data_IF_152186975530
#
_entry.id   IF_152186975530
#
_cell.length_a   1.000
_cell.length_b   1.000
_cell.length_c   1.000
_cell.angle_alpha   90.00
_cell.angle_beta   90.00
_cell.angle_gamma   90.00
#
_symmetry.space_group_name_H-M   'P 1'
#
loop_
_entity.id
_entity.type
_entity.pdbx_description
1 polymer ?
#
# COMPACT_ATOMS: atom_id res chain seq x y z
N UNK A 1 0.64 19.10 -4.29
CA UNK A 1 -0.11 18.70 -3.09
C UNK A 1 -0.69 17.50 -3.77
N UNK A 2 -0.88 16.23 -2.77
CA UNK A 2 -1.67 15.40 -3.40
C UNK A 2 -3.27 15.66 -3.66
N UNK A 3 -3.78 14.67 -4.53
CA UNK A 3 -4.71 14.82 -5.24
C UNK A 3 -5.95 14.93 -4.44
N UNK A 4 -6.99 15.89 -4.24
CA UNK A 4 -7.96 16.13 -3.53
C UNK A 4 -7.09 16.39 -1.71
N UNK A 5 -6.25 16.57 -1.85
CA UNK A 5 -5.70 16.83 -0.71
C UNK A 5 -6.55 17.53 0.43
N UNK A 6 -6.67 17.70 1.84
CA UNK A 6 -7.67 18.25 2.79
C UNK A 6 -8.82 18.59 2.61
N UNK A 7 -9.60 18.15 1.55
CA UNK A 7 -10.89 18.14 1.14
C UNK A 7 -12.09 17.39 1.95
N UNK A 8 -11.40 16.14 2.71
CA UNK A 8 -12.55 15.21 3.28
C UNK A 8 -13.41 14.72 1.76
N UNK A 9 -13.05 14.69 0.88
CA UNK A 9 -13.76 13.76 -0.18
C UNK A 9 -14.37 12.24 0.01
N UNK A 10 -15.41 12.27 0.10
CA UNK A 10 -15.56 10.81 -0.23
C UNK A 10 -16.55 10.72 -1.41
N UNK A 11 -16.46 11.23 -2.33
CA UNK A 11 -17.28 11.31 -3.71
C UNK A 11 -16.24 10.16 -4.50
N UNK A 12 -16.46 9.24 -4.63
CA UNK A 12 -15.74 8.08 -5.45
C UNK A 12 -15.70 8.35 -6.54
N UNK A 13 -16.70 8.55 -7.45
CA UNK A 13 -16.45 9.33 -8.82
C UNK A 13 -15.38 10.38 -9.04
N UNK A 14 -15.60 11.58 -7.93
CA UNK A 14 -14.47 12.25 -8.22
C UNK A 14 -13.29 12.11 -7.79
N UNK A 15 -12.95 10.99 -7.12
CA UNK A 15 -11.74 10.71 -6.51
C UNK A 15 -10.99 10.17 -8.03
N UNK A 16 -11.85 9.53 -8.73
CA UNK A 16 -11.83 8.09 -9.67
C UNK A 16 -11.36 9.22 -10.85
N UNK A 17 -11.82 10.29 -10.98
CA UNK A 17 -12.39 11.58 -12.44
C UNK A 17 -10.53 12.84 -11.78
N UNK A 18 -10.11 12.17 -10.31
CA UNK A 18 -9.30 13.52 -9.96
C UNK A 18 -7.92 13.11 -9.96
N UNK A 19 -7.40 11.51 -10.50
CA UNK A 19 -6.40 11.02 -10.11
C UNK A 19 -6.36 9.73 -11.31
N UNK A 20 -5.04 10.21 -12.20
CA UNK A 20 -4.74 10.38 -13.79
C UNK A 20 -5.19 8.47 -13.75
N UNK A 21 -4.33 7.78 -13.23
CA UNK A 21 -4.51 6.79 -13.15
C UNK A 21 -5.50 5.96 -13.58
N UNK A 22 -6.63 6.52 -12.95
CA UNK A 22 -8.07 5.66 -12.44
C UNK A 22 -9.04 6.64 -13.67
N UNK A 23 -8.67 8.03 -13.90
CA UNK A 23 -9.56 9.14 -15.24
C UNK A 23 -9.34 8.38 -16.50
N UNK A 24 -8.12 8.21 -16.72
CA UNK A 24 -7.12 7.51 -18.20
C UNK A 24 -6.50 6.46 -17.37
N UNK A 25 -7.44 5.16 -17.85
CA UNK A 25 -6.64 3.96 -17.19
C UNK A 25 -5.86 3.32 -18.56
N UNK A 26 -6.42 3.79 -19.98
CA UNK A 26 -5.42 3.38 -21.02
C UNK A 26 -4.53 4.07 -21.12
N UNK A 27 -4.11 5.41 -20.59
CA UNK A 27 -2.32 5.84 -20.32
C UNK A 27 -1.60 5.33 -19.17
N UNK A 28 -2.10 4.34 -18.43
CA UNK A 28 -1.17 3.51 -18.25
C UNK A 28 -0.95 2.01 -18.24
N UNK A 29 0.46 2.21 -18.11
CA UNK A 29 1.24 1.09 -19.15
C UNK A 29 1.95 -0.49 -18.17
N UNK A 30 2.00 0.28 -16.66
CA UNK A 30 2.38 -0.82 -15.85
C UNK A 30 2.34 -0.26 -14.43
N UNK A 31 2.72 -1.22 -13.48
CA UNK A 31 2.37 -1.00 -11.95
C UNK A 31 3.76 -0.95 -11.42
N UNK A 32 4.47 -0.28 -10.50
CA UNK A 32 5.76 -0.36 -9.47
C UNK A 32 5.14 -0.31 -8.44
N UNK A 33 5.31 -2.21 -7.45
CA UNK A 33 4.71 -2.05 -6.58
C UNK A 33 5.43 -2.41 -5.43
N UNK A 34 5.49 -2.35 -4.27
CA UNK A 34 6.03 -2.74 -2.91
C UNK A 34 6.26 -4.43 -2.59
N UNK A 35 6.95 -4.59 -1.74
CA UNK A 35 7.45 -6.24 -1.21
C UNK A 35 6.98 -6.99 -0.37
N UNK A 36 5.41 -6.67 0.10
CA UNK A 36 4.53 -7.31 0.74
C UNK A 36 3.31 -7.97 0.17
N UNK A 37 2.61 -8.01 1.31
CA UNK A 37 1.31 -8.68 0.95
C UNK A 37 0.00 -7.96 0.07
N UNK A 38 0.12 -6.62 1.18
CA UNK A 38 -0.60 -5.34 0.37
C UNK A 38 -0.23 -4.79 -0.44
N UNK A 39 1.07 -5.05 -1.34
CA UNK A 39 1.22 -4.54 -2.64
C UNK A 39 0.81 -5.46 -3.41
N UNK A 40 1.01 -6.93 -2.99
CA UNK A 40 0.90 -7.83 -4.17
C UNK A 40 -0.89 -8.02 -4.59
N UNK A 41 -1.68 -7.65 -3.21
CA UNK A 41 -3.05 -7.82 -3.08
C UNK A 41 -3.68 -6.79 -4.30
N UNK A 42 -3.23 -5.42 -4.13
CA UNK A 42 -3.58 -4.19 -4.42
C UNK A 42 -3.43 -4.43 -5.84
N UNK A 43 -2.10 -4.98 -6.36
CA UNK A 43 -1.66 -4.61 -7.67
C UNK A 43 -2.39 -5.97 -8.39
N UNK A 44 -2.58 -7.00 -7.67
CA UNK A 44 -3.62 -8.43 -8.62
C UNK A 44 -5.02 -8.05 -8.99
N UNK A 45 -5.58 -6.64 -7.66
CA UNK A 45 -7.12 -5.95 -8.06
C UNK A 45 -6.70 -5.93 -9.24
N UNK A 46 -6.09 -4.26 -9.23
CA UNK A 46 -5.80 -3.51 -10.35
C UNK A 46 -5.47 -4.35 -11.61
N UNK A 47 -4.53 -5.34 -11.97
CA UNK A 47 -4.36 -6.04 -12.95
C UNK A 47 -5.82 -6.65 -13.35
N UNK A 48 -6.72 -6.85 -12.54
CA UNK A 48 -8.30 -7.35 -12.93
C UNK A 48 -9.39 -6.77 -13.27
N UNK A 49 -8.91 -5.62 -13.06
CA UNK A 49 -9.35 -4.34 -13.35
C UNK A 49 -9.23 -3.59 -14.53
N UNK A 50 -7.96 -3.00 -14.41
CA UNK A 50 -7.70 -2.95 -15.47
C UNK A 50 -6.46 -3.01 -16.87
N UNK A 51 -6.02 -4.49 -16.40
CA UNK A 51 -5.09 -5.27 -17.55
C UNK A 51 -3.75 -4.85 -17.22
N UNK A 52 -3.17 -3.93 -16.35
CA UNK A 52 -1.90 -3.44 -15.99
C UNK A 52 -0.85 -4.54 -15.17
N UNK A 53 0.46 -4.97 -16.50
CA UNK A 53 1.38 -5.76 -15.59
C UNK A 53 1.91 -4.74 -14.49
N UNK A 54 3.08 -5.90 -13.85
CA UNK A 54 4.31 -5.27 -13.28
C UNK A 54 5.17 -5.13 -13.82
N UNK A 55 5.60 -3.65 -14.28
CA UNK A 55 6.46 -3.43 -14.83
C UNK A 55 7.63 -3.17 -13.97
N UNK A 56 7.63 -2.50 -12.33
CA UNK A 56 9.11 -3.04 -11.81
C UNK A 56 8.40 -3.15 -10.18
N UNK A 57 9.62 -3.43 -9.02
CA UNK A 57 9.28 -3.67 -7.50
C UNK A 57 10.18 -3.13 -6.54
N UNK A 58 9.69 -2.36 -6.03
CA UNK A 58 10.60 -1.90 -5.10
C UNK A 58 10.63 -2.32 -3.63
N UNK A 59 11.60 -2.89 -3.75
CA UNK A 59 12.23 -3.56 -2.66
C UNK A 59 12.73 -3.29 -1.40
N UNK A 60 12.26 -2.78 -0.06
CA UNK A 60 13.04 -2.56 1.39
C UNK A 60 13.32 -1.34 1.21
N UNK A 61 12.58 -0.47 0.51
CA UNK A 61 13.04 0.87 0.26
C UNK A 61 14.08 1.41 -0.41
N UNK A 62 14.69 0.35 -1.05
CA UNK A 62 16.27 0.47 -1.29
C UNK A 62 16.79 0.12 -2.47
N UNK A 63 16.00 -0.68 -3.19
CA UNK A 63 16.17 -0.85 -4.80
C UNK A 63 14.34 -1.24 -5.00
N UNK A 64 14.47 -0.27 -6.32
CA UNK A 64 13.88 -0.49 -7.33
C UNK A 64 14.29 -1.54 -8.51
N UNK A 65 13.95 -2.53 -8.86
CA UNK A 65 13.82 -3.52 -9.68
C UNK A 65 13.18 -2.98 -10.90
N UNK A 66 13.57 -2.99 -12.34
CA UNK A 66 12.90 -2.69 -13.29
C UNK A 66 12.84 -4.27 -14.38
N UNK A 67 11.86 -4.42 -15.11
CA UNK A 67 12.01 -5.48 -16.03
C UNK A 67 12.89 -5.53 -17.00
N UNK A 68 12.64 -4.68 -17.93
CA UNK A 68 13.90 -4.48 -19.12
C UNK A 68 14.57 -3.92 -18.71
N UNK A 69 15.01 -2.73 -19.56
CA UNK A 69 16.73 -1.62 -19.29
C UNK A 69 16.27 -0.32 -18.32
N UNK A 70 16.97 0.19 -17.68
CA UNK A 70 17.08 0.78 -17.06
C UNK A 70 16.77 2.19 -17.83
N UNK A 71 16.91 2.34 -18.88
CA UNK A 71 16.83 3.57 -20.10
C UNK A 71 15.04 3.47 -19.78
N UNK A 72 14.68 2.98 -20.47
CA UNK A 72 13.24 2.45 -20.71
C UNK A 72 12.13 2.56 -19.69
N UNK A 73 12.87 1.58 -18.83
CA UNK A 73 12.16 2.06 -17.53
C UNK A 73 11.66 3.75 -16.85
N UNK A 74 13.03 3.98 -16.90
CA UNK A 74 12.72 5.53 -16.67
C UNK A 74 12.52 6.17 -17.30
N UNK A 75 12.07 6.33 -18.47
CA UNK A 75 11.24 6.96 -19.43
C UNK A 75 10.08 6.65 -18.86
N UNK A 76 9.47 5.73 -19.19
CA UNK A 76 8.02 5.53 -19.05
C UNK A 76 7.59 5.73 -17.49
N UNK A 77 8.47 5.51 -16.66
CA UNK A 77 8.05 5.92 -15.04
C UNK A 77 8.05 7.71 -15.04
N UNK A 78 9.32 8.44 -15.17
CA UNK A 78 8.81 9.64 -15.59
C UNK A 78 7.89 10.55 -16.75
N UNK A 79 7.76 9.66 -17.24
CA UNK A 79 6.50 9.98 -18.45
C UNK A 79 5.29 9.94 -17.14
N UNK A 80 5.24 9.43 -16.75
CA UNK A 80 3.58 9.16 -15.54
C UNK A 80 2.78 7.99 -16.26
N UNK A 81 3.62 7.09 -16.82
CA UNK A 81 3.13 5.86 -17.50
C UNK A 81 2.89 4.52 -16.76
N UNK A 82 3.81 4.73 -15.27
CA UNK A 82 4.05 3.91 -14.07
C UNK A 82 3.12 3.84 -13.43
N UNK A 83 2.57 3.64 -12.48
CA UNK A 83 1.59 3.75 -11.36
C UNK A 83 1.98 2.99 -10.27
N UNK A 84 2.56 4.04 -9.12
CA UNK A 84 2.98 3.28 -7.98
C UNK A 84 2.03 2.85 -6.63
N UNK A 85 1.80 1.83 -6.85
CA UNK A 85 0.93 0.94 -6.28
C UNK A 85 1.42 0.39 -4.51
N UNK A 86 0.81 0.73 -3.87
CA UNK A 86 1.09 0.74 -2.26
C UNK A 86 2.63 1.55 -1.66
N UNK A 87 2.54 2.98 -2.27
CA UNK A 87 4.21 3.28 -2.00
C UNK A 87 3.46 5.01 -2.10
N UNK A 88 4.32 5.75 -1.29
CA UNK A 88 4.25 7.04 -1.35
C UNK A 88 5.95 7.65 -1.52
N UNK A 89 5.51 7.50 -3.08
CA UNK A 89 6.48 8.02 -4.19
C UNK A 89 6.62 9.77 -4.03
N UNK A 90 7.67 10.58 -3.52
CA UNK A 90 7.79 11.70 -3.78
C UNK A 90 8.48 12.26 -5.32
N UNK A 91 7.77 12.39 -5.95
CA UNK A 91 7.79 12.99 -7.30
C UNK A 91 7.22 13.35 -8.34
N UNK A 92 7.23 14.59 -8.87
CA UNK A 92 5.75 14.91 -9.33
C UNK A 92 5.35 14.75 -10.91
N UNK A 93 6.16 13.37 -11.19
CA UNK A 93 5.91 13.05 -12.23
C UNK A 93 4.98 11.52 -11.95
N UNK A 94 5.51 10.88 -11.20
CA UNK A 94 5.08 9.77 -10.41
C UNK A 94 3.84 9.77 -9.81
N UNK A 95 3.20 8.95 -10.81
CA UNK A 95 1.15 8.74 -10.04
C UNK A 95 1.33 7.88 -8.62
N UNK A 96 1.19 7.64 -7.62
CA UNK A 96 0.95 7.31 -6.83
C UNK A 96 -0.03 6.87 -5.72
N UNK A 97 -0.24 5.93 -5.20
CA UNK A 97 -1.25 5.44 -4.18
C UNK A 97 -0.30 4.53 -3.23
N UNK A 98 -0.01 5.16 -2.17
CA UNK A 98 -0.11 5.05 -0.60
C UNK A 98 -0.99 5.30 0.62
N UNK A 99 -0.55 4.61 1.72
CA UNK A 99 -1.20 5.12 2.54
C UNK A 99 -0.71 5.34 4.28
N UNK A 100 0.47 5.83 3.90
CA UNK A 100 1.51 6.35 5.06
C UNK A 100 0.82 7.58 5.12
N UNK A 101 1.20 8.63 6.85
CA UNK A 101 1.15 10.08 6.32
C UNK A 101 2.24 10.25 5.94
N UNK A 102 2.14 11.70 5.13
CA UNK A 102 2.69 12.23 3.95
C UNK A 102 2.93 13.94 4.59
N UNK A 103 2.72 14.31 5.74
CA UNK A 103 2.89 15.31 5.52
C UNK A 103 3.14 15.91 7.12
N UNK A 104 3.97 16.79 7.65
CA UNK A 104 4.29 17.33 9.20
C UNK A 104 3.18 18.23 9.41
N UNK A 105 2.75 18.76 9.01
CA UNK A 105 1.28 20.09 8.99
C UNK A 105 0.26 19.88 7.42
N UNK A 106 -0.75 20.14 8.21
CA UNK A 106 -1.31 20.05 7.14
C UNK A 106 -1.73 20.60 6.06
N UNK A 107 -0.93 22.31 6.12
CA UNK A 107 -0.85 23.31 4.82
C UNK A 107 0.88 23.16 4.42
N UNK A 108 1.46 22.07 4.60
CA UNK A 108 2.55 21.50 3.95
C UNK A 108 2.27 21.67 2.71
N UNK A 109 3.31 22.46 1.87
CA UNK A 109 3.55 22.62 0.22
C UNK A 109 4.62 21.03 -0.06
N UNK A 110 3.37 20.24 -0.87
CA UNK A 110 4.46 18.59 -1.16
C UNK A 110 4.10 18.59 -2.63
N UNK A 111 4.89 19.44 -3.46
CA UNK A 111 5.01 19.70 -4.81
C UNK A 111 5.28 18.09 -5.49
N UNK A 112 5.94 17.28 -5.13
CA UNK A 112 6.44 15.69 -5.32
C UNK A 112 4.98 14.85 -5.25
N UNK A 113 4.17 14.76 -4.66
CA UNK A 113 3.12 14.27 -4.17
C UNK A 113 2.20 15.17 -5.40
N UNK A 114 1.97 15.96 -6.06
CA UNK A 114 0.68 16.23 -7.27
C UNK A 114 0.30 15.66 -7.78
N UNK A 115 0.82 14.42 -8.17
CA UNK A 115 -0.10 13.05 -8.52
C UNK A 115 0.04 11.68 -7.67
N UNK A 116 -0.29 12.03 -6.62
CA UNK A 116 -0.17 10.95 -5.31
C UNK A 116 -1.71 10.94 -5.42
N UNK A 117 -2.66 10.24 -4.82
CA UNK A 117 -3.69 9.86 -4.19
C UNK A 117 -3.15 9.13 -2.35
N UNK A 118 -3.94 9.64 -1.14
CA UNK A 118 -3.29 9.08 -0.03
C UNK A 118 -4.92 9.29 0.84
N UNK A 119 -5.19 8.10 1.37
CA UNK A 119 -6.06 8.66 2.54
C UNK A 119 -6.24 9.65 3.49
N UNK A 120 -5.28 9.27 3.97
CA UNK A 120 -4.80 10.33 4.82
C UNK A 120 -4.67 11.73 5.15
N UNK A 121 -3.65 11.93 3.56
CA UNK A 121 -3.85 13.21 2.21
C UNK A 121 -5.17 13.98 2.41
N UNK A 122 -6.11 12.77 1.94
CA UNK A 122 -7.48 13.74 1.45
C UNK A 122 -8.52 14.00 2.60
N UNK A 123 -8.07 13.59 4.01
CA UNK A 123 -8.32 13.86 5.02
C UNK A 123 -7.54 15.29 6.07
N UNK A 124 -6.48 14.97 5.27
CA UNK A 124 -5.68 16.43 5.62
C UNK A 124 -4.89 15.89 7.32
N UNK A 125 -5.02 14.37 7.24
CA UNK A 125 -4.09 13.85 8.76
C UNK A 125 -2.46 14.26 8.15
N UNK A 126 -2.25 14.84 9.27
CA UNK A 126 -0.42 14.81 9.48
C UNK A 126 0.46 14.55 10.42
N UNK A 127 1.08 14.84 11.05
CA UNK A 127 2.46 14.08 12.02
C UNK A 127 1.70 15.24 13.21
N UNK A 128 1.52 16.52 12.93
CA UNK A 128 1.24 17.36 14.17
C UNK A 128 -0.32 17.36 14.24
N UNK A 129 -1.02 17.22 13.28
CA UNK A 129 -2.86 16.97 13.25
C UNK A 129 -3.07 16.03 13.25
N UNK A 130 -3.75 14.83 14.21
CA UNK A 130 -4.61 13.98 13.82
C UNK A 130 -4.33 12.68 13.44
N UNK A 131 -2.76 12.40 13.61
CA UNK A 131 -1.84 11.58 13.36
C UNK A 131 -2.39 10.04 13.79
N UNK A 132 -3.25 10.58 15.45
CA UNK A 132 -3.69 9.25 16.03
C UNK A 132 -4.92 8.63 15.38
N UNK A 133 -5.40 9.06 14.69
CA UNK A 133 -6.78 8.73 13.50
C UNK A 133 -6.18 8.50 11.93
N UNK A 134 -4.63 8.20 11.63
CA UNK A 134 -4.20 7.72 10.82
C UNK A 134 -5.12 6.82 10.30
N UNK A 135 -4.85 6.91 8.90
CA UNK A 135 -5.80 5.49 7.54
C UNK A 135 -5.24 3.63 8.65
N UNK A 136 -6.00 2.84 9.26
CA UNK A 136 -5.58 2.02 10.35
C UNK A 136 -5.55 0.99 9.16
N UNK A 137 -6.09 0.83 7.63
CA UNK A 137 -6.57 -0.31 6.71
C UNK A 137 -5.68 -0.48 5.60
N UNK A 138 -5.64 -1.34 5.22
CA UNK A 138 -4.68 -1.41 4.03
C UNK A 138 -5.01 -0.61 2.41
N UNK A 139 -4.19 -0.78 1.75
CA UNK A 139 -4.19 0.04 0.45
C UNK A 139 -5.43 -0.41 -0.54
N UNK A 140 -5.44 -2.17 -0.30
CA UNK A 140 -6.17 -3.38 -0.70
C UNK A 140 -7.88 -2.85 -0.85
N UNK A 141 -7.97 -1.98 0.73
CA UNK A 141 -9.12 -1.54 1.23
C UNK A 141 -9.67 -0.37 0.63
N UNK A 142 -8.86 0.69 0.81
CA UNK A 142 -8.92 1.57 -0.26
C UNK A 142 -9.33 1.62 -2.04
N UNK A 143 -8.73 0.50 -2.35
CA UNK A 143 -9.31 0.47 -3.84
C UNK A 143 -11.07 -0.31 -3.87
N UNK A 144 -11.19 -1.31 -2.93
CA UNK A 144 -11.94 -2.20 -3.07
C UNK A 144 -13.55 -1.19 -2.76
N UNK A 145 -12.62 -0.49 -1.37
CA UNK A 145 -14.18 1.02 -1.47
C UNK A 145 -14.24 1.86 -3.11
N UNK A 146 -13.06 2.20 -3.49
CA UNK A 146 -13.00 3.59 -3.98
C UNK A 146 -13.78 2.85 -5.41
N UNK A 147 -13.75 1.44 -6.27
CA UNK A 147 -14.47 0.75 -6.77
C UNK A 147 -15.43 0.02 -7.15
N UNK A 148 -16.44 0.39 -5.26
CA UNK A 148 -17.33 -0.48 -4.97
C UNK A 148 -17.02 -2.25 -5.20
N UNK A 149 -16.40 -2.76 -4.97
CA UNK A 149 -16.24 -3.92 -5.22
C UNK A 149 -17.37 -4.70 -3.38
N UNK A 150 -17.93 -5.43 -4.21
CA UNK A 150 -18.76 -5.75 -3.23
C UNK A 150 -18.83 -8.14 -3.25
N UNK A 151 -18.32 -8.43 -4.25
CA UNK A 151 -18.60 -9.80 -4.35
C UNK A 151 -17.31 -10.35 -3.99
N UNK A 152 -16.62 -9.91 -2.96
CA UNK A 152 -15.65 -10.96 -2.43
C UNK A 152 -15.45 -12.39 -1.79
N UNK A 153 -15.02 -13.56 -2.38
CA UNK A 153 -15.46 -14.49 -1.52
C UNK A 153 -14.58 -14.72 -0.06
N UNK A 154 -15.33 -15.61 0.66
CA UNK A 154 -15.21 -15.59 1.83
C UNK A 154 -13.10 -15.64 2.07
N UNK A 155 -12.88 -16.44 1.21
CA UNK A 155 -11.05 -16.16 1.48
C UNK A 155 -10.29 -15.19 0.88
N UNK A 156 -11.00 -14.66 0.08
CA UNK A 156 -10.70 -13.12 -0.61
C UNK A 156 -10.73 -11.88 0.58
N UNK A 157 -11.82 -11.44 1.54
CA UNK A 157 -11.94 -11.49 2.36
C UNK A 157 -10.94 -11.00 3.48
N UNK A 158 -11.03 -12.40 3.71
CA UNK A 158 -9.77 -12.94 5.01
C UNK A 158 -8.17 -12.46 4.46
N UNK A 159 -8.14 -12.73 3.09
CA UNK A 159 -6.55 -11.96 2.49
C UNK A 159 -7.03 -10.36 2.76
N UNK A 160 -7.75 -9.89 2.06
CA UNK A 160 -7.77 -8.30 2.11
C UNK A 160 -7.73 -7.56 4.10
N UNK A 161 -8.48 -8.34 5.18
CA UNK A 161 -8.24 -8.15 6.28
C UNK A 161 -6.91 -8.62 6.96
N UNK A 162 -6.28 -9.67 6.33
CA UNK A 162 -4.86 -10.17 6.51
C UNK A 162 -3.81 -9.00 6.47
N UNK A 163 -4.01 -8.36 5.44
CA UNK A 163 -3.06 -7.67 4.48
C UNK A 163 -2.62 -6.38 5.86
N UNK A 164 -1.66 -5.79 6.14
CA UNK A 164 -1.19 -4.88 7.21
C UNK A 164 -1.70 -5.20 7.85
N UNK A 165 -2.17 -6.42 8.89
CA UNK A 165 -2.46 -6.96 9.44
C UNK A 165 -3.99 -6.18 10.20
N UNK A 166 -4.40 -5.53 8.92
CA UNK A 166 -5.47 -4.84 9.36
C UNK A 166 -6.75 -4.99 10.12
N UNK A 167 -7.07 -6.78 9.94
CA UNK A 167 -7.97 -7.11 11.63
C UNK A 167 -7.65 -7.01 12.74
N UNK A 168 -5.98 -7.37 12.94
CA UNK A 168 -5.76 -6.47 14.59
C UNK A 168 -5.28 -5.55 14.52
N UNK A 169 -5.37 -4.46 13.92
CA UNK A 169 -5.83 -2.71 13.71
C UNK A 169 -7.42 -2.60 14.19
N UNK A 170 -8.20 -3.19 13.31
CA UNK A 170 -9.32 -3.50 14.01
C UNK A 170 -9.78 -3.93 15.25
N UNK A 171 -8.91 -4.70 15.78
CA UNK A 171 -9.19 -4.99 17.72
C UNK A 171 -8.56 -3.91 18.19
N UNK A 172 -7.59 -3.56 17.92
CA UNK A 172 -6.73 -2.75 19.14
C UNK A 172 -6.92 -1.20 18.95
N UNK A 173 -7.47 -0.74 17.68
CA UNK A 173 -7.59 0.70 17.53
C UNK A 173 -9.27 1.02 17.00
N UNK A 174 -9.90 0.10 17.38
CA UNK A 174 -11.23 -0.17 17.14
C UNK A 174 -12.21 1.38 16.98
N UNK A 175 -11.99 2.42 17.88
CA UNK A 175 -12.91 3.29 17.33
C UNK A 175 -12.17 3.84 16.38
N UNK A 176 -10.75 4.06 15.62
CA UNK A 176 -10.46 4.99 14.63
C UNK A 176 -10.48 3.81 13.77
N UNK A 177 -10.65 2.63 13.58
CA UNK A 177 -11.21 1.67 12.41
C UNK A 177 -12.53 1.90 12.44
N UNK A 178 -13.49 2.43 13.19
CA UNK A 178 -14.60 2.10 13.16
C UNK A 178 -14.77 3.29 12.25
N UNK A 179 -13.99 4.44 12.68
CA UNK A 179 -14.48 5.48 12.47
C UNK A 179 -14.34 6.14 10.83
N UNK A 180 -13.15 5.43 10.44
CA UNK A 180 -12.55 4.93 8.95
C UNK A 180 -13.94 4.12 7.77
N UNK A 181 -14.27 3.40 8.90
CA UNK A 181 -15.49 2.12 8.00
C UNK A 181 -16.46 2.54 7.95
N UNK A 182 -17.29 3.17 8.81
CA UNK A 182 -18.46 2.99 9.76
C UNK A 182 -19.26 4.87 8.50
N UNK A 183 -18.35 6.10 9.15
CA UNK A 183 -18.41 7.12 8.93
C UNK A 183 -17.65 7.78 7.28
N UNK A 184 -16.18 7.41 7.01
CA UNK A 184 -15.37 7.59 6.05
C UNK A 184 -16.09 6.68 4.47
N UNK A 185 -15.98 5.49 4.44
CA UNK A 185 -16.07 4.33 3.64
C UNK A 185 -17.46 4.60 3.52
N UNK A 186 -18.26 4.36 4.42
CA UNK A 186 -19.45 3.97 4.62
C UNK A 186 -20.08 2.53 3.85
N UNK A 187 -18.89 1.62 3.89
CA UNK A 187 -18.90 0.35 2.79
C UNK A 187 -19.52 -0.73 3.24
N UNK A 188 -20.91 -1.38 2.90
CA UNK A 188 -21.33 -1.96 3.99
C UNK A 188 -20.71 -3.30 3.76
N UNK A 189 -19.74 -3.91 2.94
CA UNK A 189 -19.29 -5.45 3.25
C UNK A 189 -18.53 -5.04 4.30
N UNK A 190 -17.12 -3.84 4.46
CA UNK A 190 -16.57 -3.58 5.41
C UNK A 190 -17.58 -3.63 6.87
N UNK A 191 -17.90 -2.88 7.23
CA UNK A 191 -19.45 -2.59 8.25
C UNK A 191 -19.83 -3.52 8.63
N UNK A 192 -20.36 -4.62 8.14
CA UNK A 192 -20.63 -6.30 8.48
C UNK A 192 -19.66 -6.57 9.03
N UNK A 193 -18.37 -6.72 8.43
CA UNK A 193 -17.08 -7.80 8.86
C UNK A 193 -16.75 -6.71 9.96
N UNK A 194 -16.93 -6.22 10.58
CA UNK A 194 -16.14 -5.24 11.47
C UNK A 194 -16.76 -6.41 13.19
N UNK A 195 -17.53 -6.68 13.46
CA UNK A 195 -18.07 -7.71 14.38
C UNK A 195 -17.24 -8.68 14.47
N UNK A 196 -17.29 -9.21 13.22
CA UNK A 196 -16.66 -10.93 12.70
C UNK A 196 -14.93 -10.64 13.15
N UNK A 197 -14.47 -9.81 12.85
CA UNK A 197 -13.53 -9.55 13.40
C UNK A 197 -12.73 -9.57 14.62
N UNK A 198 -13.84 -9.41 15.84
CA UNK A 198 -13.49 -9.33 16.95
C UNK A 198 -13.31 -11.27 17.57
N UNK A 199 -13.95 -11.60 16.59
CA UNK A 199 -14.50 -13.09 17.10
C UNK A 199 -12.67 -14.16 17.09
N UNK A 200 -13.07 -15.46 18.14
CA UNK A 200 -12.48 -16.35 17.79
C UNK A 200 -12.19 -17.02 16.88
N UNK A 201 -13.44 -17.26 16.44
CA UNK A 201 -14.03 -17.81 15.60
C UNK A 201 -13.12 -17.77 14.17
N UNK A 202 -13.24 -15.87 13.38
CA UNK A 202 -12.60 -15.23 12.69
C UNK A 202 -10.78 -15.89 12.63
N UNK A 203 -10.37 -15.75 13.87
CA UNK A 203 -9.56 -16.28 14.21
C UNK A 203 -9.15 -17.53 13.48
N UNK A 204 -9.69 -18.27 14.58
CA UNK A 204 -9.58 -19.58 13.90
C UNK A 204 -9.50 -19.70 12.66
N UNK A 205 -10.90 -19.45 11.92
CA UNK A 205 -10.70 -19.69 10.26
C UNK A 205 -9.77 -18.91 9.31
N UNK A 206 -9.50 -17.88 9.79
CA UNK A 206 -7.86 -17.29 9.15
C UNK A 206 -6.83 -17.62 9.25
N UNK A 207 -6.62 -18.57 10.32
CA UNK A 207 -5.34 -19.27 10.44
C UNK A 207 -5.38 -20.52 9.63
N UNK A 208 -6.62 -21.52 9.92
CA UNK A 208 -6.73 -22.55 9.08
C UNK A 208 -6.79 -22.85 8.21
N UNK A 209 -7.43 -21.74 7.45
CA UNK A 209 -7.81 -21.48 5.91
C UNK A 209 -7.28 -20.63 5.07
N UNK A 210 -6.16 -19.89 6.04
CA UNK A 210 -5.54 -18.92 5.29
C UNK A 210 -3.79 -19.38 5.82
N UNK A 211 -3.83 -19.16 6.61
CA UNK A 211 -2.22 -19.15 7.49
C UNK A 211 -1.48 -20.10 6.99
N UNK A 212 -1.68 -21.66 7.41
CA UNK A 212 -1.55 -22.94 7.26
C UNK A 212 -0.93 -23.30 5.70
N UNK A 213 -1.52 -22.15 5.00
CA UNK A 213 -1.59 -22.55 3.45
C UNK A 213 -0.59 -21.87 2.79
N UNK A 214 -0.40 -20.68 3.31
CA UNK A 214 0.65 -19.54 3.00
C UNK A 214 1.80 -19.98 3.64
N UNK A 215 2.09 -20.36 4.90
CA UNK A 215 3.15 -20.88 5.43
C UNK A 215 3.89 -21.98 4.76
N UNK A 216 3.69 -22.66 4.10
CA UNK A 216 4.14 -23.37 2.98
C UNK A 216 5.27 -23.07 2.00
N UNK A 217 4.86 -21.72 1.60
CA UNK A 217 5.47 -20.71 1.04
C UNK A 217 6.86 -19.97 1.54
N UNK A 218 7.90 -19.86 1.25
CA UNK A 218 9.15 -19.19 1.97
C UNK A 218 9.28 -17.87 2.32
N UNK A 219 8.24 -17.29 1.34
CA UNK A 219 7.73 -15.60 1.59
C UNK A 219 6.96 -15.80 3.07
N UNK A 220 6.53 -16.52 3.17
CA UNK A 220 5.33 -16.17 4.20
C UNK A 220 5.67 -16.51 5.55
N UNK A 221 5.41 -15.79 6.53
CA UNK A 221 6.10 -16.11 7.92
C UNK A 221 5.53 -14.66 8.44
N UNK A 222 5.14 -15.83 10.15
CA UNK A 222 4.65 -14.46 11.20
C UNK A 222 5.63 -13.42 11.33
N UNK A 223 5.24 -12.32 11.51
CA UNK A 223 6.04 -11.39 11.47
C UNK A 223 6.14 -11.54 13.29
N UNK A 224 7.71 -10.68 13.39
CA UNK A 224 8.50 -11.15 15.08
C UNK A 224 7.71 -9.96 15.98
N UNK A 225 7.27 -9.23 15.38
CA UNK A 225 5.95 -8.34 16.80
C UNK A 225 5.52 -8.95 17.93
N UNK A 226 5.70 -7.72 18.89
CA UNK A 226 4.86 -8.38 20.10
C UNK A 226 2.83 -7.91 19.94
N UNK A 227 2.94 -6.90 18.43
CA UNK A 227 1.30 -6.73 17.90
C UNK A 227 0.91 -7.70 17.58
N UNK A 228 -0.02 -8.59 18.17
CA UNK A 228 -1.28 -9.88 18.14
C UNK A 228 -2.17 -9.82 18.32
N UNK A 229 -3.26 -10.31 17.59
CA UNK A 229 -4.44 -10.79 17.41
C UNK A 229 -4.78 -11.23 19.49
N UNK A 230 -6.18 -10.44 19.43
CA UNK A 230 -6.62 -10.78 20.67
C UNK A 230 -7.23 -11.91 21.22
N UNK A 231 -7.59 -13.21 20.02
CA UNK A 231 -8.19 -14.46 20.47
C UNK A 231 -6.37 -15.65 20.08
N UNK A 232 -6.42 -15.55 19.39
CA UNK A 232 -5.34 -16.40 18.94
C UNK A 232 -3.90 -16.05 18.86
N UNK A 233 -3.23 -14.99 19.44
CA UNK A 233 -2.42 -14.10 19.30
C UNK A 233 -1.32 -14.41 18.09
N UNK A 234 -2.38 -14.20 17.03
CA UNK A 234 -1.90 -14.38 15.76
C UNK A 234 -1.13 -12.57 15.23
N UNK A 235 -0.07 -13.31 14.97
CA UNK A 235 0.76 -12.12 14.43
C UNK A 235 0.45 -11.98 13.09
N UNK A 236 0.59 -10.12 12.55
CA UNK A 236 0.76 -10.00 11.32
C UNK A 236 1.74 -10.86 10.13
N UNK A 237 0.97 -11.51 9.07
CA UNK A 237 1.07 -11.98 8.41
C UNK A 237 2.47 -11.86 7.25
N UNK A 238 3.62 -11.72 7.56
CA UNK A 238 4.03 -11.22 5.99
C UNK A 238 4.63 -11.59 4.70
N UNK A 239 4.37 -11.25 3.77
CA UNK A 239 4.57 -11.99 2.49
C UNK A 239 5.29 -10.90 1.78
N UNK A 240 6.97 -11.17 3.07
CA UNK A 240 7.88 -9.92 1.97
C UNK A 240 9.16 -10.69 1.30
N UNK A 241 9.45 -10.01 0.28
CA UNK A 241 10.83 -10.23 -0.33
C UNK A 241 11.52 -9.57 -0.71
N UNK A 242 13.11 -9.74 -0.73
CA UNK A 242 13.78 -8.63 -0.83
C UNK A 242 14.80 -8.24 -2.38
N UNK A 243 14.65 -9.68 -3.14
CA UNK A 243 15.39 -10.09 -4.28
C UNK A 243 14.11 -10.78 -5.22
N UNK A 244 13.74 -9.93 -6.06
CA UNK A 244 12.86 -10.63 -6.76
C UNK A 244 13.25 -11.62 -7.96
N UNK A 245 14.32 -11.76 -8.39
CA UNK A 245 15.57 -12.14 -9.05
C UNK A 245 15.45 -13.67 -8.29
N UNK A 246 16.44 -13.77 -6.85
CA UNK A 246 16.44 -15.00 -6.12
C UNK A 246 15.46 -15.75 -5.59
N UNK A 247 14.51 -14.61 -5.16
CA UNK A 247 13.19 -15.62 -4.56
C UNK A 247 12.22 -15.66 -5.69
N UNK A 248 12.42 -15.48 -7.01
CA UNK A 248 11.59 -15.42 -8.22
C UNK A 248 10.12 -16.54 -7.85
N UNK A 249 10.99 -17.87 -7.94
CA UNK A 249 10.43 -19.09 -7.89
C UNK A 249 9.28 -19.00 -6.56
N UNK A 250 9.45 -18.74 -5.65
CA UNK A 250 9.07 -18.16 -4.45
C UNK A 250 7.87 -17.29 -4.48
N UNK A 251 7.79 -16.34 -5.03
CA UNK A 251 7.26 -15.34 -5.48
C UNK A 251 6.32 -15.97 -7.00
N UNK A 252 6.59 -16.42 -7.75
CA UNK A 252 5.60 -17.14 -8.82
C UNK A 252 4.70 -18.60 -7.72
N UNK A 253 4.52 -18.77 -7.48
CA UNK A 253 4.08 -19.93 -6.43
C UNK A 253 3.38 -18.91 -5.40
N UNK A 254 3.86 -17.85 -4.89
CA UNK A 254 2.78 -17.05 -4.25
C UNK A 254 1.55 -16.15 -4.75
N UNK A 255 2.75 -15.72 -5.90
CA UNK A 255 0.86 -15.14 -6.87
C UNK A 255 -0.16 -16.34 -7.33
N UNK A 256 0.64 -17.92 -7.42
CA UNK A 256 -0.17 -18.69 -7.38
C UNK A 256 -1.66 -19.03 -6.54
N UNK A 257 -0.83 -19.08 -5.27
CA UNK A 257 -1.32 -19.22 -4.20
C UNK A 257 -2.56 -18.54 -3.85
N UNK A 258 -2.48 -17.59 -3.87
CA UNK A 258 -2.91 -15.62 -3.62
C UNK A 258 -4.00 -16.16 -4.46
N UNK A 259 -3.64 -16.36 -5.72
CA UNK A 259 -5.02 -15.92 -7.25
C UNK A 259 -5.93 -17.33 -6.69
N UNK A 260 -5.61 -18.53 -6.13
CA UNK A 260 -6.32 -19.40 -5.69
C UNK A 260 -7.23 -19.13 -4.64
N UNK A 261 -6.49 -18.46 -3.47
CA UNK A 261 -7.23 -18.11 -2.53
C UNK A 261 -8.43 -16.89 -2.90
N UNK A 262 -7.82 -16.01 -3.42
CA UNK A 262 -8.69 -14.76 -3.50
C UNK A 262 -9.87 -15.17 -4.63
N UNK A 263 -9.53 -16.22 -5.49
CA UNK A 263 -10.19 -16.32 -7.01
C UNK A 263 -9.93 -14.94 -7.90
N UNK A 264 -9.00 -13.94 -7.36
CA UNK A 264 -8.62 -13.17 -8.74
C UNK A 264 -7.63 -13.70 -9.69
N UNK A 265 -7.69 -12.85 -10.90
CA UNK A 265 -6.57 -13.23 -11.70
C UNK A 265 -5.27 -13.13 -11.44
N UNK A 266 -4.69 -14.07 -11.47
CA UNK A 266 -2.91 -14.38 -11.20
C UNK A 266 -2.54 -13.04 -11.90
N UNK A 267 -1.22 -12.39 -11.12
CA UNK A 267 -0.90 -11.27 -11.45
C UNK A 267 0.37 -11.46 -12.39
N UNK A 268 0.78 -10.99 -13.60
CA UNK A 268 1.67 -11.35 -14.31
C UNK A 268 3.05 -11.11 -13.46
N UNK A 269 4.22 -11.41 -13.27
CA UNK A 269 5.09 -11.18 -12.83
C UNK A 269 6.54 -11.66 -13.82
N UNK A 270 7.24 -11.27 -14.26
CA UNK A 270 8.41 -11.44 -14.88
C UNK A 270 9.09 -12.78 -14.24
N UNK A 271 9.82 -13.56 -15.01
CA UNK A 271 10.74 -14.53 -14.52
C UNK A 271 12.11 -14.16 -14.39
N UNK A 272 12.22 -12.88 -14.43
CA UNK A 272 13.91 -12.40 -14.45
C UNK A 272 13.69 -10.64 -14.43
N UNK A 273 13.87 -10.17 -13.75
CA UNK A 273 14.26 -8.46 -13.74
C UNK A 273 15.88 -7.78 -13.97
N UNK A 274 15.79 -7.16 -15.65
CA UNK A 274 16.72 -6.50 -15.82
C UNK A 274 18.17 -6.07 -14.84
N UNK A 275 17.47 -5.68 -13.70
CA UNK A 275 18.51 -5.09 -12.74
C UNK A 275 17.61 -4.04 -11.65
N UNK A 276 18.37 -3.48 -11.19
CA UNK A 276 17.58 -2.54 -10.44
C UNK A 276 18.36 -0.81 -10.30
N UNK A 277 17.66 0.25 -9.29
CA UNK A 277 17.98 1.34 -9.61
C UNK A 277 18.30 1.20 -7.62
N UNK A 278 19.81 1.87 -7.08
CA UNK A 278 19.91 1.32 -5.86
C UNK A 278 20.07 2.93 -5.02
N UNK A 279 18.93 2.98 -4.05
CA UNK A 279 18.91 4.27 -3.18
C UNK A 279 19.48 4.17 -2.03
N UNK A 280 19.52 5.15 -1.20
CA UNK A 280 20.26 4.91 0.14
C UNK A 280 18.99 5.61 1.05
N UNK A 281 18.80 4.63 2.18
CA UNK A 281 17.79 4.82 2.96
C UNK A 281 18.21 5.79 4.37
N UNK A 282 17.82 6.60 5.09
CA UNK A 282 18.46 7.55 6.23
C UNK A 282 17.58 7.46 6.77
N UNK A 283 17.46 7.56 8.16
CA UNK A 283 16.89 8.14 9.37
C UNK A 283 16.87 9.26 9.72
N UNK A 284 16.00 9.98 9.81
CA UNK A 284 15.95 11.63 10.26
C UNK A 284 14.90 11.96 11.10
N UNK A 285 15.29 12.16 12.16
CA UNK A 285 14.37 13.14 13.38
C UNK A 285 13.60 14.17 12.79
N UNK A 286 12.35 14.36 13.21
CA UNK A 286 11.39 15.34 12.29
C UNK A 286 11.89 17.09 12.95
N UNK A 287 12.55 16.96 14.05
CA UNK A 287 13.15 17.76 15.35
C UNK A 287 14.50 18.35 14.21
N UNK A 288 15.20 17.71 13.25
CA UNK A 288 16.35 18.34 12.44
C UNK A 288 16.00 18.80 10.81
N UNK A 289 14.46 18.61 10.66
CA UNK A 289 13.84 19.26 9.73
C UNK A 289 13.93 21.11 9.94
N UNK A 290 14.75 21.79 9.43
CA UNK A 290 15.15 22.92 9.26
C UNK A 290 14.69 23.88 8.53
N UNK A 291 13.68 23.38 7.14
CA UNK A 291 13.40 24.00 6.10
C UNK A 291 11.89 23.66 6.46
N UNK A 292 11.26 24.46 5.35
CA UNK A 292 9.15 23.86 5.19
C UNK A 292 9.85 22.70 4.49
N UNK A 293 8.70 21.47 4.99
CA UNK A 293 9.01 20.02 4.54
C UNK A 293 8.96 19.69 3.28
N UNK A 294 8.59 20.21 2.18
CA UNK A 294 8.75 20.50 0.80
C UNK A 294 9.94 20.57 0.43
N UNK A 295 10.23 21.70 0.64
CA UNK A 295 11.75 22.35 0.10
C UNK A 295 12.95 21.15 1.00
N UNK A 296 12.67 20.52 2.29
CA UNK A 296 13.14 19.81 2.43
C UNK A 296 13.63 18.60 1.57
N UNK A 297 12.32 18.00 1.43
CA UNK A 297 12.65 16.88 0.60
C UNK A 297 12.71 16.98 -0.64
N UNK A 298 12.74 18.23 -1.46
CA UNK A 298 13.34 18.47 -2.34
C UNK A 298 14.85 18.87 -2.62
N UNK A 299 15.67 19.31 -1.87
CA UNK A 299 16.56 19.65 -1.50
C UNK A 299 17.33 18.31 -0.76
N UNK A 300 16.86 17.44 -0.39
CA UNK A 300 17.53 16.42 -0.07
C UNK A 300 17.39 15.19 -1.03
N UNK A 301 17.23 15.50 -2.14
CA UNK A 301 16.43 14.54 -3.06
C UNK A 301 15.76 13.36 -2.79
N UNK A 302 14.56 13.59 -1.80
CA UNK A 302 13.78 12.27 -1.37
C UNK A 302 12.72 11.55 -2.43
N UNK A 303 13.21 9.95 -2.97
CA UNK A 303 12.56 9.64 -3.77
C UNK A 303 10.95 8.91 -2.76
N UNK A 304 11.09 8.80 -1.74
CA UNK A 304 9.94 8.01 -1.27
C UNK A 304 10.43 8.45 0.40
N UNK A 305 8.94 8.72 1.29
CA UNK A 305 9.60 7.96 2.40
C UNK A 305 8.44 7.86 3.21
N UNK A 306 8.24 7.30 4.81
CA UNK A 306 7.27 7.38 5.73
C UNK A 306 7.94 7.45 6.83
N UNK A 307 7.01 8.20 7.52
CA UNK A 307 6.69 8.55 9.20
C UNK A 307 6.84 7.12 9.93
N UNK A 308 8.29 6.89 10.50
CA UNK A 308 8.02 5.12 10.99
C UNK A 308 6.86 5.63 12.64
N UNK A 309 7.98 6.61 12.90
CA UNK A 309 7.09 7.58 14.19
C UNK A 309 6.79 8.92 14.31
N UNK A 310 5.89 9.65 15.04
CA UNK A 310 5.92 11.05 15.08
C UNK A 310 6.81 12.29 15.55
N UNK A 311 8.04 11.40 15.64
CA UNK A 311 9.10 12.17 16.17
C UNK A 311 10.57 11.52 14.52
N UNK A 312 10.67 10.44 13.80
CA UNK A 312 10.87 9.65 12.79
C UNK A 312 10.67 9.78 11.60
N UNK A 313 11.41 10.11 10.55
CA UNK A 313 11.09 10.06 9.20
C UNK A 313 11.99 9.08 8.75
N UNK A 314 11.77 7.71 7.91
CA UNK A 314 12.89 6.64 7.31
C UNK A 314 11.93 7.78 5.51
N UNK A 315 13.71 8.21 4.98
CA UNK A 315 13.15 8.47 4.15
C UNK A 315 14.51 7.49 2.96
N UNK A 316 14.20 7.45 1.65
CA UNK A 316 15.22 7.44 0.28
C UNK A 316 15.67 7.87 -0.21
N UNK A 317 16.57 8.17 -0.77
CA UNK A 317 17.62 9.43 -1.47
C UNK A 317 17.76 8.54 -2.43
N UNK A 318 17.25 8.35 -4.23
CA UNK A 318 18.01 8.19 -5.61
C UNK A 318 18.23 8.98 -6.26
#
# INVERSE_FOLDING_TARGET
>A
MPVLANTDCRDRDLIRASFLPFARPDYVEGMVIGDDLDSLLSAMYLHQKFGWPVAGIYCQYTRLWYEDSPFVFREKLFAGKLFAVDLDIYHAAIPSLGHHIISLKHDDNLPGHSHSLNPNALRGFSIQEHFRRKYPLATIHFLLWLFEEKNLSPEAEMLVWLADSTFVNAQHYRENVEEWVNRFFNFPAFVQMLPTLQTFDFERNLKEKMLRRMEKNPLCHPNRSNYKSKNLGINGFQCQFENPNEQNEALQSLLDLLSTLSGWQRLPLPTRFGGFLEGVRRETPVSGINLPFGDWLEREGVFSYAFTFKDRLNCTVM
#
